data_IF_369708847355
#
_entry.id   IF_369708847355
#
_cell.length_a   1.000
_cell.length_b   1.000
_cell.length_c   1.000
_cell.angle_alpha   90.00
_cell.angle_beta   90.00
_cell.angle_gamma   90.00
#
_symmetry.space_group_name_H-M   'P 1'
#
loop_
_entity.id
_entity.type
_entity.pdbx_description
1 polymer ?
#
# COMPACT_ATOMS: atom_id res chain seq x y z
N UNK A 1 -11.24 17.52 24.01
CA UNK A 1 -10.60 18.18 22.27
C UNK A 1 -10.31 16.85 21.56
N UNK A 2 -11.26 16.49 20.19
CA UNK A 2 -10.84 15.11 20.13
C UNK A 2 -9.21 15.60 18.97
N UNK A 3 -8.36 14.49 19.32
CA UNK A 3 -6.94 14.15 19.13
C UNK A 3 -6.95 13.95 17.80
N UNK A 4 -5.79 15.01 16.74
CA UNK A 4 -5.33 14.90 15.44
C UNK A 4 -5.59 13.53 14.80
N UNK A 5 -5.37 12.63 15.41
CA UNK A 5 -4.81 11.04 15.22
C UNK A 5 -6.35 10.53 15.24
N UNK A 6 -7.10 10.70 16.02
CA UNK A 6 -8.73 10.10 16.18
C UNK A 6 -9.14 10.90 14.83
N UNK A 7 -8.97 11.95 14.66
CA UNK A 7 -9.70 13.03 13.11
C UNK A 7 -9.84 12.11 11.95
N UNK A 8 -8.12 11.59 12.03
CA UNK A 8 -7.37 11.05 10.43
C UNK A 8 -7.92 9.67 10.39
N UNK A 9 -7.69 9.23 11.45
CA UNK A 9 -8.47 7.82 11.52
C UNK A 9 -9.89 7.55 10.98
N UNK A 10 -10.31 8.48 12.01
CA UNK A 10 -12.34 8.53 11.67
C UNK A 10 -12.11 8.90 10.24
N UNK A 11 -11.49 9.93 9.51
CA UNK A 11 -11.68 9.96 8.56
C UNK A 11 -11.05 9.58 7.40
N UNK A 12 -10.47 8.64 7.36
CA UNK A 12 -9.95 7.42 6.87
C UNK A 12 -10.70 6.37 6.33
N UNK A 13 -11.14 6.25 7.44
CA UNK A 13 -12.48 4.94 7.66
C UNK A 13 -13.60 5.34 7.06
N UNK A 14 -13.80 6.80 6.72
CA UNK A 14 -14.94 7.34 6.26
C UNK A 14 -14.88 7.30 4.64
N UNK A 15 -13.33 7.34 4.22
CA UNK A 15 -13.17 7.84 2.89
C UNK A 15 -12.69 6.28 2.49
N UNK A 16 -11.96 5.35 2.88
CA UNK A 16 -12.50 4.12 2.99
C UNK A 16 -13.70 3.40 2.43
N UNK A 17 -14.53 3.51 3.25
CA UNK A 17 -16.08 3.69 2.77
C UNK A 17 -16.75 4.16 1.85
N UNK A 18 -16.31 5.13 1.39
CA UNK A 18 -16.98 6.25 0.45
C UNK A 18 -16.47 5.74 -1.03
N UNK A 19 -14.97 5.00 -0.66
CA UNK A 19 -14.03 4.31 -2.20
C UNK A 19 -14.96 2.90 -2.26
N UNK A 20 -15.10 2.06 -1.64
CA UNK A 20 -15.86 1.13 -1.66
C UNK A 20 -17.13 1.32 -2.50
N UNK A 21 -18.08 1.95 -1.76
CA UNK A 21 -19.79 2.14 -1.76
C UNK A 21 -19.29 3.40 -3.50
N UNK A 22 -18.32 4.08 -3.69
CA UNK A 22 -17.77 4.73 -4.80
C UNK A 22 -17.56 4.02 -6.13
N UNK A 23 -17.32 2.91 -5.95
CA UNK A 23 -16.36 1.94 -7.02
C UNK A 23 -17.88 0.97 -7.23
N UNK A 24 -18.44 0.57 -5.99
CA UNK A 24 -19.89 -0.67 -6.22
C UNK A 24 -20.82 0.23 -7.20
N UNK A 25 -20.82 1.61 -6.90
CA UNK A 25 -21.77 2.23 -7.79
C UNK A 25 -21.57 2.22 -9.32
N UNK A 26 -19.78 2.86 -9.24
CA UNK A 26 -19.35 3.13 -10.63
C UNK A 26 -19.23 1.50 -11.13
N UNK A 27 -19.08 0.40 -11.23
CA UNK A 27 -19.36 -1.02 -11.75
C UNK A 27 -20.88 -1.00 -11.98
N UNK A 28 -21.56 -1.03 -11.33
CA UNK A 28 -23.03 -1.15 -11.74
C UNK A 28 -23.73 -0.06 -12.51
N UNK A 29 -22.95 0.98 -12.86
CA UNK A 29 -23.52 2.01 -14.19
C UNK A 29 -22.71 1.89 -14.97
N UNK A 30 -21.25 1.67 -14.99
CA UNK A 30 -20.78 1.75 -15.98
C UNK A 30 -20.21 0.06 -16.81
N UNK A 31 -21.29 -0.85 -15.87
CA UNK A 31 -19.95 -2.24 -16.36
C UNK A 31 -18.42 -2.58 -16.62
N UNK A 32 -17.60 -1.08 -15.94
CA UNK A 32 -16.28 -1.77 -15.74
C UNK A 32 -16.70 -2.35 -14.83
N UNK A 33 -15.46 -3.82 -15.04
CA UNK A 33 -15.37 -4.88 -13.85
C UNK A 33 -14.37 -4.59 -13.25
N UNK A 34 -13.95 -5.11 -11.97
CA UNK A 34 -12.79 -5.32 -10.73
C UNK A 34 -11.86 -5.25 -11.51
N UNK A 35 -11.92 -6.30 -12.68
CA UNK A 35 -10.27 -6.60 -13.20
C UNK A 35 -9.75 -5.71 -14.71
N UNK A 36 -10.70 -4.59 -14.61
CA UNK A 36 -9.96 -3.41 -15.55
C UNK A 36 -8.75 -2.28 -15.33
N UNK A 37 -9.03 -2.36 -14.49
CA UNK A 37 -8.10 -1.05 -13.85
C UNK A 37 -7.31 -1.36 -12.51
N UNK A 38 -6.74 -2.56 -11.69
CA UNK A 38 -6.89 -3.36 -10.97
C UNK A 38 -5.49 -2.09 -10.19
N UNK A 39 -4.66 -1.83 -11.31
CA UNK A 39 -3.82 -0.47 -10.29
C UNK A 39 -4.75 1.20 -9.67
N UNK A 40 -5.61 0.99 -10.11
CA UNK A 40 -6.41 2.03 -10.09
C UNK A 40 -6.76 1.81 -8.43
N UNK A 41 -8.04 0.50 -9.07
CA UNK A 41 -8.51 0.02 -7.12
C UNK A 41 -7.47 0.16 -6.58
N UNK A 42 -6.28 -0.54 -6.46
CA UNK A 42 -5.54 -0.71 -5.32
C UNK A 42 -5.10 0.93 -4.69
N UNK A 43 -4.84 2.28 -5.68
CA UNK A 43 -4.56 3.41 -5.59
C UNK A 43 -5.68 4.13 -4.94
N UNK A 44 -7.31 3.97 -5.44
CA UNK A 44 -8.15 3.95 -4.43
C UNK A 44 -9.11 3.55 -3.51
N UNK A 45 -8.56 2.54 -3.29
CA UNK A 45 -9.48 1.05 -2.35
C UNK A 45 -7.96 1.22 -1.12
N UNK A 46 -7.10 1.22 -1.09
CA UNK A 46 -6.00 1.08 -0.76
C UNK A 46 -4.96 2.17 -0.37
N UNK A 47 -4.61 2.82 -1.32
CA UNK A 47 -3.45 4.12 -1.44
C UNK A 47 -4.08 5.01 -0.99
N UNK A 48 -5.31 5.63 -1.38
CA UNK A 48 -5.98 6.78 -0.68
C UNK A 48 -6.42 6.53 0.73
N UNK A 49 -6.98 5.65 1.07
CA UNK A 49 -7.41 6.06 2.33
C UNK A 49 -6.73 5.10 3.52
N UNK A 50 -5.41 4.40 3.49
CA UNK A 50 -4.96 3.65 4.24
C UNK A 50 -3.11 4.14 4.55
N UNK A 51 -2.69 3.94 2.95
CA UNK A 51 -1.38 4.38 2.67
C UNK A 51 -1.53 5.86 3.21
N UNK A 52 -2.16 7.01 2.99
CA UNK A 52 -1.61 8.56 2.83
C UNK A 52 -1.96 8.78 4.33
N UNK A 53 -3.53 8.57 4.84
CA UNK A 53 -3.35 8.63 6.05
C UNK A 53 -2.14 8.10 7.42
N UNK A 54 -1.48 7.16 7.24
CA UNK A 54 -0.28 6.90 7.63
C UNK A 54 1.03 7.64 7.55
N UNK A 55 1.47 7.86 6.43
CA UNK A 55 2.14 8.52 5.51
C UNK A 55 1.94 10.02 6.24
N UNK A 56 1.00 10.80 6.45
CA UNK A 56 0.31 12.24 6.70
C UNK A 56 0.37 12.15 8.75
N UNK A 57 -0.26 11.14 9.00
CA UNK A 57 0.60 10.91 10.45
C UNK A 57 1.88 10.60 11.29
N UNK A 58 2.98 9.66 10.01
CA UNK A 58 4.02 10.18 10.37
C UNK A 58 4.98 10.96 10.33
N UNK A 59 4.67 11.77 8.77
CA UNK A 59 5.05 13.10 8.68
C UNK A 59 4.76 14.55 10.04
N UNK A 60 4.06 14.62 9.95
CA UNK A 60 3.61 15.10 11.14
C UNK A 60 3.93 15.22 12.65
N UNK A 61 4.31 13.69 12.92
CA UNK A 61 4.80 13.50 14.01
C UNK A 61 3.78 13.19 15.02
N UNK A 62 2.04 12.94 14.84
CA UNK A 62 1.54 13.13 15.89
C UNK A 62 1.17 11.35 16.20
N UNK A 63 0.61 11.21 17.80
CA UNK A 63 -0.38 10.35 17.95
C UNK A 63 1.14 9.66 18.88
N UNK A 64 0.15 8.64 19.40
CA UNK A 64 1.30 7.07 20.31
C UNK A 64 2.20 6.78 20.06
N UNK A 65 1.83 6.72 18.25
CA UNK A 65 2.85 5.37 17.09
C UNK A 65 4.07 6.24 16.29
N UNK A 66 5.22 5.47 16.80
CA UNK A 66 6.30 6.36 16.05
C UNK A 66 6.35 6.49 14.92
N UNK A 67 6.62 7.62 14.24
CA UNK A 67 6.89 7.47 12.51
C UNK A 67 7.30 6.55 11.48
N UNK A 68 7.80 5.79 12.43
CA UNK A 68 8.82 4.40 11.55
C UNK A 68 8.10 3.57 11.87
N UNK A 69 7.38 3.24 12.42
CA UNK A 69 5.95 2.18 12.79
C UNK A 69 4.98 2.56 12.09
N UNK A 70 4.66 3.86 11.48
CA UNK A 70 3.39 4.37 10.65
C UNK A 70 4.16 3.72 8.89
N UNK A 71 5.74 3.87 8.75
CA UNK A 71 5.73 3.85 7.61
C UNK A 71 5.64 2.26 7.18
N UNK A 72 6.26 1.58 8.32
CA UNK A 72 6.22 0.11 8.00
C UNK A 72 5.10 -0.26 7.53
N UNK A 73 4.48 -0.08 8.55
CA UNK A 73 2.63 -0.60 8.11
C UNK A 73 2.11 0.02 6.74
N UNK A 74 2.05 0.97 6.47
CA UNK A 74 2.33 1.90 4.90
C UNK A 74 2.61 0.63 4.08
N UNK A 75 4.49 0.57 4.12
CA UNK A 75 4.81 -0.29 3.36
C UNK A 75 4.60 -1.77 3.49
N UNK A 76 4.10 -2.60 4.48
CA UNK A 76 4.09 -4.02 4.49
C UNK A 76 2.76 -4.18 4.07
N UNK A 77 1.50 -3.55 4.65
CA UNK A 77 0.26 -3.94 3.80
C UNK A 77 0.09 -3.35 2.00
N UNK A 78 0.70 -2.43 1.72
CA UNK A 78 0.84 -2.47 0.38
C UNK A 78 1.78 -3.13 -0.19
N UNK A 79 2.55 -3.98 0.26
CA UNK A 79 3.16 -4.88 -0.56
C UNK A 79 2.14 -6.05 -0.43
N UNK A 80 1.33 -6.36 0.86
CA UNK A 80 0.30 -7.38 0.90
C UNK A 80 -0.77 -7.40 0.05
N UNK A 81 -1.35 -6.24 -0.37
CA UNK A 81 -2.50 -6.07 -1.33
C UNK A 81 -1.65 -5.87 -2.42
N UNK A 82 -0.91 -5.57 -2.88
CA UNK A 82 -0.68 -5.28 -4.34
C UNK A 82 -0.47 -7.03 -4.37
N UNK A 83 -0.10 -7.82 -3.78
CA UNK A 83 0.31 -9.29 -3.75
C UNK A 83 -0.61 -10.28 -3.54
N UNK A 84 -1.84 -9.77 -3.22
CA UNK A 84 -3.25 -10.34 -2.88
C UNK A 84 -4.17 -10.04 -4.30
N UNK A 85 -3.81 -8.75 -4.66
CA UNK A 85 -4.66 -8.54 -5.73
C UNK A 85 -4.08 -9.17 -7.05
N UNK A 86 -2.53 -9.21 -7.36
CA UNK A 86 -1.86 -10.21 -8.35
C UNK A 86 -2.18 -11.16 -8.40
N UNK A 87 -2.28 -12.46 -7.53
CA UNK A 87 -2.36 -13.57 -7.05
C UNK A 87 -4.04 -13.98 -7.03
N UNK A 88 -4.99 -12.85 -6.90
CA UNK A 88 -6.47 -13.24 -7.05
C UNK A 88 -6.91 -13.35 -8.29
N UNK A 89 -6.17 -12.38 -9.33
CA UNK A 89 -6.54 -12.24 -10.87
C UNK A 89 -5.96 -13.22 -11.57
N UNK A 90 -4.85 -14.17 -11.41
CA UNK A 90 -4.91 -15.78 -11.92
C UNK A 90 -3.98 -15.38 -13.06
N UNK A 91 -3.18 -13.87 -13.09
CA UNK A 91 -2.42 -13.59 -14.22
C UNK A 91 -0.86 -14.44 -14.61
N UNK A 92 -1.01 -15.10 -15.31
CA UNK A 92 0.49 -15.69 -15.32
C UNK A 92 1.24 -14.88 -15.78
N UNK A 93 2.27 -14.48 -14.84
CA UNK A 93 3.19 -13.55 -14.82
C UNK A 93 4.73 -14.03 -15.98
N UNK A 94 4.82 -13.21 -17.11
CA UNK A 94 5.90 -13.73 -17.83
C UNK A 94 6.16 -11.96 -18.08
N UNK A 95 7.92 -12.19 -18.11
CA UNK A 95 8.75 -11.22 -18.26
C UNK A 95 8.73 -10.83 -19.87
N UNK A 96 8.17 -11.92 -20.49
CA UNK A 96 8.29 -11.38 -21.97
C UNK A 96 6.86 -10.74 -22.51
N UNK A 97 5.66 -10.69 -21.78
CA UNK A 97 4.48 -10.04 -21.80
C UNK A 97 4.00 -9.01 -21.13
N UNK A 98 4.67 -8.67 -19.87
CA UNK A 98 4.80 -7.52 -18.63
C UNK A 98 4.33 -6.48 -19.67
N UNK A 99 4.32 -6.02 -20.92
CA UNK A 99 4.30 -4.82 -21.18
C UNK A 99 3.55 -5.08 -22.33
N UNK A 100 2.94 -6.25 -22.47
CA UNK A 100 1.98 -6.22 -24.31
C UNK A 100 0.40 -5.50 -24.11
N UNK A 101 0.32 -5.46 -23.34
CA UNK A 101 -1.13 -4.79 -22.99
C UNK A 101 -1.22 -3.65 -21.27
N UNK A 102 -2.36 -2.80 -21.37
CA UNK A 102 -2.20 -2.60 -20.37
C UNK A 102 -2.36 -2.72 -18.69
N UNK A 103 -3.56 -4.07 -18.78
CA UNK A 103 -3.77 -4.89 -18.03
C UNK A 103 -2.81 -5.64 -17.32
N UNK A 104 -1.43 -6.28 -18.44
CA UNK A 104 -0.10 -7.06 -17.66
C UNK A 104 0.34 -5.78 -17.12
N UNK A 105 0.45 -4.78 -17.75
CA UNK A 105 1.33 -3.48 -17.18
C UNK A 105 1.15 -3.55 -15.57
N UNK A 106 -0.24 -3.12 -15.34
CA UNK A 106 -0.79 -2.87 -14.10
C UNK A 106 -0.61 -3.86 -12.94
N UNK A 107 -0.81 -5.26 -13.75
CA UNK A 107 -0.76 -6.13 -12.90
C UNK A 107 1.04 -6.78 -12.73
N UNK A 108 1.68 -6.22 -13.48
CA UNK A 108 2.95 -5.84 -13.53
C UNK A 108 3.43 -4.83 -12.07
N UNK A 109 3.11 -3.59 -12.73
CA UNK A 109 3.61 -2.66 -11.49
C UNK A 109 3.10 -3.16 -10.17
N UNK A 110 1.59 -3.77 -10.04
CA UNK A 110 1.62 -4.32 -8.64
C UNK A 110 2.23 -5.24 -7.98
N UNK A 111 2.75 -6.63 -8.92
CA UNK A 111 3.77 -7.16 -8.74
C UNK A 111 5.22 -6.62 -7.78
N UNK A 112 5.74 -5.72 -9.09
CA UNK A 112 6.83 -4.76 -8.24
C UNK A 112 6.21 -4.05 -7.13
N UNK A 113 5.55 -3.13 -6.96
CA UNK A 113 5.09 -2.65 -5.54
C UNK A 113 5.05 -3.54 -4.29
N UNK A 114 4.39 -5.28 -4.87
CA UNK A 114 4.41 -5.99 -3.93
C UNK A 114 5.88 -6.48 -3.35
N UNK A 115 6.85 -6.76 -4.58
CA UNK A 115 7.79 -7.91 -4.12
C UNK A 115 8.48 -6.41 -3.59
N UNK A 116 8.44 -5.16 -4.01
CA UNK A 116 9.92 -4.05 -3.56
C UNK A 116 9.27 -3.99 -2.67
N UNK A 117 8.11 -3.88 -1.79
CA UNK A 117 7.38 -3.20 -1.08
C UNK A 117 8.38 -4.12 0.67
N UNK A 118 8.38 -5.72 0.59
CA UNK A 118 8.68 -6.65 1.03
C UNK A 118 10.30 -6.65 1.00
N UNK A 119 10.72 -6.67 -0.30
CA UNK A 119 12.28 -6.89 -0.48
C UNK A 119 13.33 -5.54 0.06
N UNK A 120 12.30 -4.40 0.03
CA UNK A 120 12.95 -3.18 0.89
C UNK A 120 12.60 -3.11 2.13
N UNK A 121 11.74 -3.78 2.52
CA UNK A 121 11.63 -3.75 4.39
C UNK A 121 12.30 -4.65 4.71
N UNK A 122 12.63 -5.27 4.28
CA UNK A 122 13.31 -6.97 4.47
C UNK A 122 15.13 -6.16 4.34
N UNK A 123 15.63 -5.70 3.26
CA UNK A 123 16.58 -5.12 3.19
C UNK A 123 17.17 -4.06 4.35
N UNK A 124 16.22 -2.85 4.64
CA UNK A 124 16.01 -1.91 5.66
C UNK A 124 16.26 -2.54 7.16
N UNK A 125 15.57 -3.36 7.47
CA UNK A 125 15.80 -4.35 8.67
C UNK A 125 17.12 -4.88 8.52
N UNK A 126 17.94 -5.60 7.80
CA UNK A 126 19.19 -5.73 8.15
C UNK A 126 19.59 -4.78 8.17
N UNK A 127 19.91 -3.82 7.51
CA UNK A 127 20.74 -3.05 7.39
C UNK A 127 20.56 -1.77 8.62
N UNK A 128 19.67 -1.95 8.81
CA UNK A 128 19.01 -1.15 10.62
C UNK A 128 19.48 -2.20 11.63
N UNK A 129 19.87 -3.56 11.53
CA UNK A 129 20.20 -4.35 12.62
C UNK A 129 21.90 -4.06 12.75
N UNK A 130 22.45 -4.10 11.37
CA UNK A 130 24.14 -4.35 11.07
C UNK A 130 24.82 -2.79 11.84
N UNK A 131 23.62 -1.51 11.44
CA UNK A 131 23.78 -0.93 12.05
C UNK A 131 23.77 -0.34 14.00
N UNK A 132 22.86 -0.97 14.27
CA UNK A 132 22.91 -1.05 16.18
C UNK A 132 24.13 -1.57 16.71
N UNK A 133 24.27 -3.19 15.62
CA UNK A 133 25.60 -3.93 16.64
C UNK A 133 26.60 -3.18 16.56
N UNK A 134 27.04 -2.52 15.53
CA UNK A 134 28.25 -1.74 15.71
C UNK A 134 28.40 -0.57 16.51
N UNK A 135 27.50 -0.15 16.50
CA UNK A 135 27.14 1.14 17.57
C UNK A 135 27.52 0.41 18.84
N UNK A 136 26.89 -0.64 19.01
CA UNK A 136 27.29 -1.25 20.78
C UNK A 136 28.69 -1.70 20.86
N UNK A 137 29.42 -1.68 19.63
CA UNK A 137 30.56 -2.12 19.80
C UNK A 137 31.49 -1.39 19.70
N UNK A 138 31.63 0.07 19.53
CA UNK A 138 32.41 1.18 19.59
C UNK A 138 32.92 1.78 21.27
N UNK A 139 34.40 1.74 20.92
CA UNK A 139 34.80 2.27 22.40
C UNK A 139 34.52 3.32 23.14
#
# INVERSE_FOLDING_TARGET
MVSRENRVIAGSFVLFVLAMVGWFVLENATGIADGDHPLVMFLVLYGLPVVLPQLYLAATGDGGVTPRTRVRFAVAFSGLFALVTVGSAGVRWSWSTAFDDLEMLQYTLLGAIGIGAFGGLFCYEVLAGYRSSMADTAP
#
